data_IF_807392393792
#
_entry.id   IF_807392393792
#
_cell.length_a   1.000
_cell.length_b   1.000
_cell.length_c   1.000
_cell.angle_alpha   90.00
_cell.angle_beta   90.00
_cell.angle_gamma   90.00
#
_symmetry.space_group_name_H-M   'P 1'
#
loop_
_entity.id
_entity.type
_entity.pdbx_description
1 polymer ?
#
# COMPACT_ATOMS: atom_id res chain seq x y z
N UNK A 1 -6.89 -1.38 -1.16
CA UNK A 1 -5.15 -1.06 -0.79
C UNK A 1 -4.16 -2.05 -1.37
N UNK A 2 -4.66 -3.22 -0.33
CA UNK A 2 -3.71 -4.19 -0.31
C UNK A 2 -3.43 -4.89 -2.17
N UNK A 3 -4.03 -5.71 -2.61
CA UNK A 3 -4.43 -5.70 -3.78
C UNK A 3 -3.73 -5.20 -5.00
N UNK A 4 -3.90 -3.89 -4.94
CA UNK A 4 -3.33 -3.20 -6.29
C UNK A 4 -1.72 -3.16 -5.51
N UNK A 5 -1.44 -3.05 -4.58
CA UNK A 5 -0.01 -2.92 -3.75
C UNK A 5 0.22 -4.25 -4.27
N UNK A 6 -0.13 -5.63 -4.37
CA UNK A 6 0.71 -7.10 -4.79
C UNK A 6 1.21 -6.48 -6.37
N UNK A 7 0.55 -6.13 -6.83
CA UNK A 7 0.88 -5.90 -8.72
C UNK A 7 2.07 -4.39 -8.48
N UNK A 8 1.53 -3.31 -7.83
CA UNK A 8 2.65 -2.42 -8.05
C UNK A 8 3.86 -2.53 -8.05
N UNK A 9 4.34 -3.43 -6.71
CA UNK A 9 5.58 -3.03 -6.15
C UNK A 9 6.84 -3.88 -7.00
N UNK A 10 6.24 -5.26 -7.71
CA UNK A 10 6.80 -6.34 -8.76
C UNK A 10 7.12 -4.97 -9.69
N UNK A 11 6.07 -4.52 -10.53
CA UNK A 11 5.81 -3.91 -12.08
C UNK A 11 6.86 -2.86 -11.62
N UNK A 12 6.88 -2.28 -11.05
CA UNK A 12 7.84 -1.14 -10.42
C UNK A 12 9.34 -1.56 -10.21
N UNK A 13 9.63 -2.56 -9.98
CA UNK A 13 11.13 -3.13 -9.52
C UNK A 13 11.65 -3.39 -10.92
N UNK A 14 10.81 -3.88 -11.83
CA UNK A 14 11.44 -4.89 -13.26
C UNK A 14 11.46 -3.18 -14.06
N UNK A 15 11.34 -2.14 -13.87
CA UNK A 15 11.68 -0.98 -14.84
C UNK A 15 12.38 -0.27 -13.66
N UNK A 16 12.36 -0.05 -12.76
CA UNK A 16 13.58 0.97 -11.83
C UNK A 16 15.10 0.00 -11.32
N UNK A 17 15.06 -1.31 -11.98
CA UNK A 17 16.19 -2.10 -11.40
C UNK A 17 16.69 -2.58 -12.44
N UNK A 18 15.33 -3.62 -13.23
CA UNK A 18 15.75 -4.49 -14.21
C UNK A 18 14.82 -5.98 -14.39
N UNK A 19 14.76 -6.45 -15.38
CA UNK A 19 13.81 -7.87 -15.44
C UNK A 19 14.42 -9.04 -14.34
N UNK A 20 15.44 -9.12 -14.23
CA UNK A 20 16.07 -9.78 -13.15
C UNK A 20 16.85 -9.46 -11.88
N UNK A 21 15.59 -8.53 -11.48
CA UNK A 21 16.22 -7.82 -9.93
C UNK A 21 16.51 -8.58 -8.89
N UNK A 22 15.48 -10.06 -8.85
CA UNK A 22 15.61 -10.44 -7.96
C UNK A 22 16.94 -11.56 -7.41
N UNK A 23 17.68 -11.50 -8.65
CA UNK A 23 18.53 -12.41 -8.76
C UNK A 23 19.97 -11.67 -8.08
N UNK A 24 19.85 -9.92 -7.70
CA UNK A 24 20.53 -9.00 -6.91
C UNK A 24 20.76 -10.35 -5.32
N UNK A 25 22.11 -9.81 -4.59
CA UNK A 25 22.33 -10.74 -3.64
C UNK A 25 21.38 -10.00 -2.29
N UNK A 26 20.92 -8.77 -2.44
CA UNK A 26 19.46 -8.91 -1.33
C UNK A 26 18.26 -8.83 -1.43
N UNK A 27 17.98 -9.56 -2.76
CA UNK A 27 16.68 -10.15 -3.03
C UNK A 27 17.05 -11.26 -3.60
N UNK A 28 17.79 -11.69 -3.08
CA UNK A 28 17.91 -13.31 -3.54
C UNK A 28 17.30 -14.10 -2.66
N UNK A 29 16.52 -15.50 -2.45
CA UNK A 29 16.31 -16.38 -1.91
C UNK A 29 17.32 -17.32 -0.91
N UNK A 30 17.38 -17.57 -0.15
CA UNK A 30 18.30 -18.49 0.27
C UNK A 30 17.99 -20.17 0.17
N UNK A 31 17.05 -20.13 -0.52
CA UNK A 31 16.69 -21.43 -1.77
C UNK A 31 16.83 -21.64 -2.82
N UNK A 32 16.99 -22.80 -3.34
CA UNK A 32 17.15 -22.50 -5.08
C UNK A 32 15.51 -22.49 -5.28
N UNK A 33 15.92 -21.53 -6.58
CA UNK A 33 14.99 -21.06 -7.13
C UNK A 33 14.42 -21.58 -8.11
N UNK A 34 13.38 -22.53 -8.43
CA UNK A 34 12.85 -23.72 -9.76
C UNK A 34 11.95 -23.12 -10.56
N UNK A 35 12.54 -22.23 -11.97
CA UNK A 35 11.62 -21.29 -12.53
C UNK A 35 11.98 -21.72 -13.80
N UNK A 36 10.67 -21.56 -15.06
CA UNK A 36 11.11 -21.41 -15.94
C UNK A 36 11.31 -20.29 -16.51
N UNK A 37 11.62 -19.11 -15.78
CA UNK A 37 11.64 -17.76 -15.89
C UNK A 37 13.66 -17.87 -16.51
N UNK A 38 13.33 -17.67 -17.67
CA UNK A 38 15.01 -17.58 -18.92
C UNK A 38 15.18 -15.73 -19.64
N UNK A 39 16.41 -15.87 -19.76
CA UNK A 39 16.78 -14.78 -20.22
C UNK A 39 16.49 -13.43 -19.68
N UNK A 40 16.48 -12.21 -20.59
CA UNK A 40 16.42 -11.12 -19.95
C UNK A 40 17.63 -10.36 -19.67
N UNK A 41 17.74 -9.08 -19.81
CA UNK A 41 18.91 -7.82 -19.34
C UNK A 41 19.57 -8.68 -18.33
N UNK A 42 21.00 -8.44 -18.02
CA UNK A 42 21.38 -8.64 -16.83
C UNK A 42 21.47 -10.09 -16.05
N UNK A 43 21.55 -11.06 -17.04
CA UNK A 43 21.00 -11.94 -16.03
C UNK A 43 22.31 -12.77 -16.08
N UNK A 44 22.35 -12.99 -14.02
CA UNK A 44 23.88 -13.10 -13.62
C UNK A 44 23.75 -14.57 -13.58
N UNK A 45 22.75 -15.34 -13.13
CA UNK A 45 22.84 -17.01 -13.35
C UNK A 45 22.22 -17.06 -14.15
N UNK A 46 22.72 -18.29 -14.86
CA UNK A 46 22.55 -19.40 -15.62
C UNK A 46 21.01 -19.82 -15.24
N UNK A 47 20.52 -19.88 -16.66
CA UNK A 47 19.30 -20.35 -16.55
C UNK A 47 18.99 -22.34 -15.86
N UNK A 48 18.78 -22.82 -14.72
CA UNK A 48 18.41 -24.00 -14.53
C UNK A 48 17.51 -24.80 -15.01
N UNK A 49 17.14 -24.37 -16.57
CA UNK A 49 15.86 -24.54 -17.33
C UNK A 49 16.29 -25.18 -18.29
N UNK A 50 16.65 -26.32 -19.09
CA UNK A 50 16.42 -26.85 -20.31
C UNK A 50 15.83 -26.97 -21.28
N UNK A 51 14.50 -26.99 -20.71
CA UNK A 51 13.25 -26.77 -21.39
C UNK A 51 12.55 -25.88 -21.12
N UNK A 52 12.41 -24.72 -21.54
CA UNK A 52 11.63 -23.59 -20.76
C UNK A 52 10.04 -23.71 -20.82
N UNK A 53 9.65 -25.06 -21.04
CA UNK A 53 7.80 -25.08 -20.77
C UNK A 53 7.61 -26.14 -20.12
N UNK A 54 6.26 -26.18 -20.06
CA UNK A 54 5.97 -27.28 -19.24
C UNK A 54 4.12 -27.43 -19.98
N UNK A 55 3.48 -28.70 -19.69
CA UNK A 55 4.53 -29.74 -19.31
C UNK A 55 5.33 -30.43 -20.42
N UNK A 56 6.09 -31.22 -19.87
CA UNK A 56 7.81 -31.79 -20.56
C UNK A 56 7.68 -33.27 -20.42
N UNK A 57 8.08 -33.63 -21.26
CA UNK A 57 8.44 -35.28 -21.25
C UNK A 57 10.20 -34.83 -20.61
N UNK A 58 10.82 -34.36 -20.01
CA UNK A 58 12.28 -34.12 -19.62
C UNK A 58 12.95 -33.46 -18.70
N UNK A 59 12.05 -33.71 -17.07
CA UNK A 59 12.04 -33.66 -15.88
C UNK A 59 11.97 -31.72 -16.48
N UNK A 60 12.24 -30.87 -14.88
CA UNK A 60 12.30 -29.71 -14.91
C UNK A 60 11.74 -28.54 -14.24
N UNK A 61 11.57 -27.87 -14.15
CA UNK A 61 10.64 -26.68 -13.23
C UNK A 61 9.16 -26.82 -12.59
N UNK A 62 8.14 -27.76 -13.11
CA UNK A 62 7.07 -28.26 -13.31
C UNK A 62 6.16 -27.68 -11.77
N UNK A 63 5.41 -26.82 -12.03
CA UNK A 63 4.21 -26.70 -11.07
C UNK A 63 2.93 -27.60 -11.48
N UNK A 64 2.42 -28.12 -10.73
CA UNK A 64 1.24 -29.45 -11.24
C UNK A 64 0.54 -29.50 -9.64
N UNK A 65 -0.49 -28.50 -9.78
CA UNK A 65 -2.03 -28.34 -8.70
C UNK A 65 -2.77 -29.14 -8.87
N UNK A 66 -2.61 -30.52 -10.09
CA UNK A 66 -4.19 -31.05 -10.49
C UNK A 66 -4.96 -31.40 -9.09
N UNK A 67 -4.25 -30.70 -7.99
CA UNK A 67 -4.69 -31.66 -6.39
C UNK A 67 -5.24 -30.59 -5.48
N UNK A 68 -4.24 -29.73 -6.20
CA UNK A 68 -4.25 -28.60 -4.72
C UNK A 68 -3.75 -26.98 -5.10
N UNK A 69 -4.30 -26.18 -4.77
CA UNK A 69 -4.75 -25.98 -3.46
C UNK A 69 -5.81 -24.58 -3.81
N UNK A 70 -6.62 -24.96 -2.49
CA UNK A 70 -7.20 -23.54 -1.98
C UNK A 70 -6.37 -22.51 -1.99
N UNK A 71 -5.93 -21.85 -2.60
CA UNK A 71 -5.34 -20.30 -2.56
C UNK A 71 -6.00 -19.72 -1.14
N UNK A 72 -5.10 -19.13 -0.13
CA UNK A 72 -5.23 -18.46 0.73
C UNK A 72 -6.43 -17.41 0.20
N UNK A 73 -7.63 -17.26 0.38
CA UNK A 73 -8.50 -16.76 0.01
C UNK A 73 -9.49 -16.61 0.99
N UNK A 74 -10.57 -15.64 0.17
CA UNK A 74 -12.33 -15.55 0.69
C UNK A 74 -12.56 -15.80 -0.59
N UNK A 75 -14.42 -16.12 -0.04
CA UNK A 75 -15.36 -15.96 -0.85
C UNK A 75 -15.88 -14.81 -1.05
N UNK A 76 -16.35 -14.43 -2.28
CA UNK A 76 -16.83 -13.11 -2.77
C UNK A 76 -18.06 -13.65 -2.92
N UNK A 77 -19.45 -13.38 -3.45
CA UNK A 77 -20.25 -13.85 -3.63
C UNK A 77 -20.17 -13.21 -5.37
N UNK A 78 -21.04 -13.96 -5.99
CA UNK A 78 -21.23 -13.66 -7.44
C UNK A 78 -22.10 -12.42 -7.59
N UNK A 79 -21.37 -10.80 -7.97
CA UNK A 79 -22.10 -9.64 -8.00
C UNK A 79 -21.13 -9.14 -9.26
N UNK A 80 -21.96 -7.93 -10.08
CA UNK A 80 -21.70 -7.46 -11.48
C UNK A 80 -20.45 -6.62 -10.50
N UNK A 81 -19.55 -6.47 -11.70
CA UNK A 81 -17.94 -5.32 -11.82
C UNK A 81 -18.30 -3.52 -11.61
N UNK A 82 -17.90 -3.90 -10.21
CA UNK A 82 -18.88 -2.53 -9.85
C UNK A 82 -17.43 -1.37 -9.26
N UNK A 83 -17.49 0.02 -9.43
CA UNK A 83 -16.75 0.59 -8.82
C UNK A 83 -17.58 1.67 -7.70
N UNK A 84 -17.30 0.73 -6.33
CA UNK A 84 -18.30 1.31 -5.09
C UNK A 84 -17.31 1.37 -3.79
N UNK A 85 -18.06 2.29 -3.21
CA UNK A 85 -17.48 2.77 -1.89
C UNK A 85 -17.52 1.35 -0.71
N UNK A 86 -16.69 1.24 0.16
CA UNK A 86 -17.06 0.41 0.79
C UNK A 86 -18.42 0.49 1.17
N UNK A 87 -18.44 -1.26 1.55
CA UNK A 87 -20.05 -0.97 2.86
C UNK A 87 -19.54 -0.40 4.37
N UNK A 88 -20.38 0.41 4.76
CA UNK A 88 -19.82 1.18 5.83
C UNK A 88 -20.56 0.34 7.24
N UNK A 89 -19.58 0.07 7.63
CA UNK A 89 -20.17 -0.48 9.01
C UNK A 89 -20.51 0.38 9.82
N UNK A 90 -21.22 -0.19 10.92
CA UNK A 90 -21.65 0.75 12.43
C UNK A 90 -20.95 2.07 12.88
N UNK A 91 -19.67 2.01 12.64
CA UNK A 91 -18.67 2.88 13.25
C UNK A 91 -17.97 3.54 12.31
N UNK A 92 -18.20 3.10 11.16
CA UNK A 92 -17.68 3.34 10.17
C UNK A 92 -17.87 5.26 9.41
N UNK A 93 -16.62 5.85 9.97
CA UNK A 93 -16.58 7.46 9.02
C UNK A 93 -14.84 7.72 9.14
N UNK A 94 -14.34 8.65 8.76
CA UNK A 94 -13.39 9.51 8.25
C UNK A 94 -12.74 10.21 9.44
N UNK A 95 -13.60 10.70 10.57
CA UNK A 95 -12.86 10.96 11.42
C UNK A 95 -13.10 10.89 12.65
N UNK A 96 -13.89 9.67 13.19
CA UNK A 96 -14.02 9.44 14.87
C UNK A 96 -12.40 8.54 15.43
N UNK A 97 -11.82 7.93 14.23
CA UNK A 97 -10.71 7.05 15.23
C UNK A 97 -9.61 8.06 15.21
N UNK A 98 -9.58 9.00 13.99
CA UNK A 98 -8.20 10.16 14.51
C UNK A 98 -8.98 11.00 15.38
N UNK A 99 -10.17 11.72 15.45
CA UNK A 99 -10.95 12.03 16.78
C UNK A 99 -10.60 11.44 18.15
N UNK A 100 -10.47 10.15 18.19
CA UNK A 100 -10.12 9.00 19.23
C UNK A 100 -8.73 9.35 19.72
N UNK A 101 -7.78 9.38 18.63
CA UNK A 101 -6.37 9.60 18.69
C UNK A 101 -6.13 11.19 19.71
N UNK A 102 -6.25 12.33 18.90
CA UNK A 102 -6.65 13.33 19.54
C UNK A 102 -7.06 13.82 20.73
N UNK A 103 -8.17 13.12 21.44
CA UNK A 103 -8.68 13.23 22.76
C UNK A 103 -8.55 12.61 24.07
N UNK A 104 -8.44 11.25 23.58
CA UNK A 104 -8.08 10.21 24.70
C UNK A 104 -6.89 9.54 24.58
N UNK A 105 -5.79 9.45 23.71
CA UNK A 105 -4.72 9.14 23.30
C UNK A 105 -3.10 10.21 23.52
N UNK A 106 -3.74 11.26 22.99
CA UNK A 106 -2.75 12.21 23.09
C UNK A 106 -2.62 12.82 24.44
N UNK A 107 -1.67 13.22 24.69
CA UNK A 107 -1.37 14.20 25.66
C UNK A 107 -1.43 15.80 25.28
N UNK A 108 -1.32 16.80 26.36
CA UNK A 108 -0.99 18.26 25.71
C UNK A 108 0.02 18.88 25.02
N UNK A 109 1.32 18.01 25.37
CA UNK A 109 2.01 18.58 24.86
C UNK A 109 2.32 17.95 23.50
N UNK A 110 1.41 16.79 23.29
CA UNK A 110 1.73 16.24 21.37
C UNK A 110 0.31 16.69 20.85
N UNK A 111 -0.86 17.29 21.37
CA UNK A 111 -1.64 18.36 20.75
C UNK A 111 -1.24 19.62 20.41
N UNK A 112 -0.59 20.07 21.28
CA UNK A 112 0.45 21.43 21.28
C UNK A 112 1.13 21.40 19.82
N UNK A 113 1.94 20.32 19.80
CA UNK A 113 2.80 20.04 18.43
C UNK A 113 1.51 19.25 17.42
N UNK A 114 1.11 18.91 17.33
CA UNK A 114 -0.14 18.25 17.01
C UNK A 114 -0.83 19.72 15.91
N UNK A 115 -1.26 21.06 16.55
CA UNK A 115 -1.55 22.48 16.09
C UNK A 115 -0.53 22.86 15.27
N UNK A 116 0.74 23.17 16.22
CA UNK A 116 1.82 23.81 15.46
C UNK A 116 2.52 23.26 14.47
N UNK A 117 2.47 22.21 13.94
CA UNK A 117 3.06 20.99 12.65
C UNK A 117 1.67 21.51 11.85
N UNK A 118 0.34 21.38 12.43
CA UNK A 118 -0.76 21.52 11.54
C UNK A 118 -0.96 22.89 10.85
N UNK A 119 -0.35 24.06 11.38
CA UNK A 119 -0.57 25.28 11.24
C UNK A 119 0.82 25.45 10.15
N UNK A 120 1.88 25.11 10.47
CA UNK A 120 3.21 25.53 9.96
C UNK A 120 2.92 24.60 8.58
N UNK A 121 2.76 23.50 8.16
CA UNK A 121 1.94 23.60 7.13
C UNK A 121 1.21 24.04 6.21
N UNK A 122 -0.15 24.41 6.40
CA UNK A 122 -1.09 25.61 6.16
C UNK A 122 -0.51 26.63 5.81
N UNK A 123 0.56 27.51 6.24
CA UNK A 123 1.11 28.78 6.06
C UNK A 123 2.08 28.46 4.89
N UNK A 124 2.69 27.39 4.49
CA UNK A 124 3.43 26.62 3.45
C UNK A 124 2.76 27.18 2.01
N UNK A 125 2.70 28.31 1.56
CA UNK A 125 1.78 28.55 0.23
C UNK A 125 0.95 28.00 -0.36
N UNK A 126 0.03 27.56 1.24
CA UNK A 126 -1.21 27.00 0.82
C UNK A 126 -2.55 28.04 0.48
N UNK A 127 -3.25 28.37 -0.54
CA UNK A 127 -4.10 29.15 -0.92
C UNK A 127 -5.23 29.41 0.12
N UNK A 128 -5.95 30.77 -0.13
CA UNK A 128 -6.56 31.23 0.97
C UNK A 128 -7.97 29.90 0.93
N UNK A 129 -8.81 29.44 -0.40
CA UNK A 129 -9.51 28.24 -0.40
C UNK A 129 -9.39 27.03 -0.05
N UNK A 130 -8.12 26.35 -0.07
CA UNK A 130 -7.48 25.51 0.33
C UNK A 130 -7.20 25.28 1.26
N UNK A 131 -6.90 26.73 2.33
CA UNK A 131 -6.57 26.52 3.78
C UNK A 131 -7.92 26.28 4.08
N UNK A 132 -9.07 27.08 3.96
CA UNK A 132 -10.56 26.61 4.56
C UNK A 132 -11.40 25.84 4.60
N UNK A 133 -11.05 24.66 3.92
CA UNK A 133 -11.26 23.33 3.55
C UNK A 133 -10.88 22.42 4.38
N UNK A 134 -8.95 22.94 4.73
CA UNK A 134 -8.55 22.20 5.50
C UNK A 134 -8.47 22.45 7.29
N UNK A 135 -8.96 23.50 7.35
CA UNK A 135 -9.72 24.26 8.51
C UNK A 135 -11.36 23.30 9.44
N UNK A 136 -11.82 23.24 8.17
CA UNK A 136 -13.27 22.67 8.19
C UNK A 136 -12.70 21.45 8.42
N UNK A 137 -11.72 20.36 7.61
CA UNK A 137 -11.20 19.05 7.86
C UNK A 137 -10.86 18.56 9.26
N UNK A 138 -10.69 19.68 9.88
CA UNK A 138 -9.40 19.38 11.47
C UNK A 138 -10.41 19.79 11.98
N UNK A 139 -11.72 20.22 12.08
CA UNK A 139 -12.40 20.55 12.83
C UNK A 139 -13.30 19.45 12.75
N UNK A 140 -13.79 18.72 11.64
CA UNK A 140 -14.41 17.24 11.73
C UNK A 140 -13.34 16.65 12.48
N UNK A 141 -12.40 16.77 12.54
CA UNK A 141 -11.84 15.80 13.56
C UNK A 141 -12.00 15.62 14.95
N UNK A 142 -11.88 17.04 15.27
CA UNK A 142 -11.90 17.64 16.97
C UNK A 142 -12.27 19.07 16.88
N UNK A 143 -13.07 19.41 17.07
CA UNK A 143 -13.42 20.59 16.68
C UNK A 143 -13.10 22.17 17.88
N UNK A 144 -12.19 21.50 19.17
CA UNK A 144 -11.34 22.29 19.85
C UNK A 144 -9.76 22.61 19.38
N UNK A 145 -8.73 21.06 18.66
CA UNK A 145 -8.13 21.43 18.09
C UNK A 145 -8.00 22.01 16.67
N UNK A 146 -9.27 21.69 16.33
CA UNK A 146 -9.49 22.49 14.57
C UNK A 146 -9.58 23.89 14.87
N UNK A 147 -10.24 24.54 16.23
CA UNK A 147 -9.85 25.60 16.19
C UNK A 147 -8.93 26.29 16.65
N UNK A 148 -8.12 25.69 17.16
CA UNK A 148 -6.65 26.40 17.67
C UNK A 148 -5.62 26.65 16.52
N UNK A 149 -5.97 25.42 15.39
CA UNK A 149 -5.54 25.86 14.36
C UNK A 149 -5.75 27.14 13.62
N UNK A 150 -6.83 27.03 13.65
CA UNK A 150 -7.57 28.02 12.82
C UNK A 150 -7.58 29.54 13.74
N UNK A 151 -7.21 29.84 15.13
CA UNK A 151 -6.77 31.03 15.69
C UNK A 151 -5.36 31.12 15.72
N UNK A 152 -4.42 30.52 14.72
CA UNK A 152 -2.87 30.85 14.52
C UNK A 152 -3.25 31.19 13.08
N UNK A 153 -4.25 31.69 12.27
CA UNK A 153 -4.09 32.23 10.86
C UNK A 153 -4.85 33.50 11.34
N UNK A 154 -5.67 33.92 12.21
CA UNK A 154 -6.31 35.04 13.37
C UNK A 154 -4.68 36.32 13.00
#
# INVERSE_FOLDING_TARGET
MLQARLFSYADTHRYRVGNNYTQLPPNQTLTDVRSYAKDGAMRFTEPQVARPYAPNSYDGPSADEDRYNHPAGWRVETAEMVRAAYTLHADDDDFSQPGHLVREVMDDAQRDRLVGNVTRHLRNGVSATVRERALQYWKNIDATTGSRVADAFA
#
